data_IF_214183410094
#
_entry.id   IF_214183410094
#
_cell.length_a   1.000
_cell.length_b   1.000
_cell.length_c   1.000
_cell.angle_alpha   90.00
_cell.angle_beta   90.00
_cell.angle_gamma   90.00
#
_symmetry.space_group_name_H-M   'P 1'
#
loop_
_entity.id
_entity.type
_entity.pdbx_description
1 polymer ?
#
# COMPACT_ATOMS: atom_id res chain seq x y z
N UNK A 1 -6.02 -9.66 -10.90
CA UNK A 1 -7.03 -8.53 -9.91
C UNK A 1 -7.01 -9.28 -8.38
N UNK A 2 -6.53 -8.46 -7.32
CA UNK A 2 -6.76 -8.94 -5.99
C UNK A 2 -7.81 -7.99 -5.48
N UNK A 3 -7.83 -8.75 -4.46
CA UNK A 3 -9.13 -8.36 -3.21
C UNK A 3 -8.63 -8.54 -2.22
N UNK A 4 -8.66 -7.07 -0.95
CA UNK A 4 -8.47 -7.55 0.03
C UNK A 4 -9.36 -6.82 1.31
N UNK A 5 -9.74 -8.16 2.12
CA UNK A 5 -10.53 -7.53 3.03
C UNK A 5 -10.00 -6.02 3.99
N UNK A 6 -11.54 -5.48 4.64
CA UNK A 6 -10.90 -4.68 5.65
C UNK A 6 -9.66 -4.88 6.79
N UNK A 7 -8.61 -4.27 7.03
CA UNK A 7 -7.44 -4.54 7.87
C UNK A 7 -6.57 -5.08 6.89
N UNK A 8 -6.71 -5.99 6.07
CA UNK A 8 -5.59 -6.50 5.34
C UNK A 8 -4.56 -5.73 4.99
N UNK A 9 -3.16 -6.25 5.43
CA UNK A 9 -1.75 -5.63 4.78
C UNK A 9 -1.89 -6.01 3.36
N UNK A 10 -1.50 -5.40 2.55
CA UNK A 10 -1.50 -5.18 1.13
C UNK A 10 -0.01 -5.35 0.59
N UNK A 11 0.47 -4.52 1.29
CA UNK A 11 2.03 -3.79 1.15
C UNK A 11 2.82 -3.86 2.54
N UNK A 12 3.74 -4.53 2.84
CA UNK A 12 4.46 -4.37 3.72
C UNK A 12 6.09 -3.56 3.93
N UNK A 13 6.17 -2.05 4.88
CA UNK A 13 7.16 -1.93 4.72
C UNK A 13 8.46 -2.84 5.04
N UNK A 14 9.57 -2.25 4.02
CA UNK A 14 10.46 -3.21 4.24
C UNK A 14 10.71 -4.26 3.32
N UNK A 15 9.42 -4.78 2.81
CA UNK A 15 9.62 -5.93 1.67
C UNK A 15 10.33 -5.71 0.49
N UNK A 16 10.52 -6.47 -0.19
CA UNK A 16 11.69 -6.10 -1.69
C UNK A 16 10.10 -6.11 -2.83
N UNK A 17 10.22 -4.79 -3.56
CA UNK A 17 9.07 -4.85 -4.38
C UNK A 17 9.27 -5.19 -6.14
N UNK A 18 8.27 -5.89 -6.65
CA UNK A 18 8.76 -6.46 -8.12
C UNK A 18 7.34 -5.67 -8.99
N UNK A 19 6.55 -4.80 -8.30
CA UNK A 19 4.66 -4.81 -8.89
C UNK A 19 4.91 -3.49 -7.74
N UNK A 20 3.59 -2.87 -8.61
CA UNK A 20 2.73 -1.76 -8.39
C UNK A 20 1.17 -2.32 -7.80
N UNK A 21 0.27 -1.41 -7.33
CA UNK A 21 -1.18 -1.78 -7.72
C UNK A 21 -1.79 -0.41 -8.07
N UNK A 22 -2.74 -0.49 -8.78
CA UNK A 22 -3.86 0.57 -9.49
C UNK A 22 -5.12 -0.03 -8.81
N UNK A 23 -5.73 0.88 -7.51
CA UNK A 23 -7.15 0.41 -7.33
C UNK A 23 -8.12 0.75 -7.92
N UNK A 24 -9.16 0.21 -7.60
CA UNK A 24 -10.14 0.24 -8.40
C UNK A 24 -11.20 0.34 -7.64
N UNK A 25 -10.95 -0.39 -6.60
CA UNK A 25 -12.01 0.14 -5.37
C UNK A 25 -11.71 0.02 -3.85
N UNK A 26 -12.43 1.00 -3.39
CA UNK A 26 -12.31 0.90 -1.58
C UNK A 26 -11.30 2.17 -1.45
N UNK A 27 -10.72 2.19 0.27
CA UNK A 27 -9.55 2.90 0.26
C UNK A 27 -8.47 2.45 1.25
N UNK A 28 -7.96 3.03 1.72
CA UNK A 28 -6.11 2.14 1.80
C UNK A 28 -5.55 3.48 3.05
N UNK A 29 -5.25 3.12 3.81
CA UNK A 29 -4.01 3.80 4.60
C UNK A 29 -2.75 3.81 4.57
N UNK A 30 -1.87 4.16 4.12
CA UNK A 30 -0.34 3.92 4.31
C UNK A 30 0.07 5.06 5.66
N UNK A 31 1.02 3.78 5.60
CA UNK A 31 1.05 4.28 6.93
C UNK A 31 2.83 3.96 7.14
N UNK A 32 3.99 4.80 7.79
CA UNK A 32 5.07 4.24 8.41
C UNK A 32 5.70 3.88 9.92
N UNK A 33 6.20 2.55 9.95
CA UNK A 33 6.84 2.18 11.27
C UNK A 33 7.15 3.48 11.83
N UNK A 34 7.06 3.85 13.44
CA UNK A 34 7.61 4.73 14.25
C UNK A 34 8.45 4.18 15.27
N UNK A 35 9.88 3.95 15.65
CA UNK A 35 10.55 3.64 17.00
C UNK A 35 9.54 3.93 18.07
N UNK A 36 8.80 2.79 18.55
CA UNK A 36 8.38 2.62 20.03
C UNK A 36 7.12 4.14 20.33
N UNK A 37 6.81 4.53 19.02
CA UNK A 37 5.60 4.73 18.37
C UNK A 37 4.40 4.11 17.86
N UNK A 38 3.00 4.70 17.67
CA UNK A 38 2.20 4.39 17.09
C UNK A 38 2.47 5.18 15.32
N UNK A 39 2.14 3.95 14.43
CA UNK A 39 2.61 4.52 12.88
C UNK A 39 1.81 5.72 12.84
N UNK A 40 3.23 6.44 11.68
CA UNK A 40 2.78 7.86 11.36
C UNK A 40 1.97 6.88 9.92
N UNK A 41 0.64 7.62 9.74
CA UNK A 41 -0.48 7.44 8.61
C UNK A 41 -0.16 8.86 7.62
N UNK A 42 1.02 8.38 6.66
CA UNK A 42 1.09 9.51 5.58
C UNK A 42 0.11 10.22 4.80
N UNK A 43 -1.04 9.12 4.09
CA UNK A 43 -2.04 9.21 3.53
C UNK A 43 -3.07 8.47 3.26
N UNK A 44 -4.01 8.51 2.52
CA UNK A 44 -5.16 6.97 2.83
C UNK A 44 -6.04 7.55 1.13
N UNK A 45 -5.27 7.08 0.54
CA UNK A 45 -5.95 6.62 -1.00
C UNK A 45 -7.17 5.82 -1.25
N UNK A 46 -7.20 6.17 -2.28
CA UNK A 46 -8.69 5.49 -2.71
C UNK A 46 -8.59 5.20 -4.28
N UNK A 47 -9.69 4.62 -4.87
CA UNK A 47 -10.03 4.16 -6.21
C UNK A 47 -9.44 4.97 -7.31
N UNK A 48 -8.56 4.26 -8.08
CA UNK A 48 -7.78 5.41 -9.31
C UNK A 48 -6.45 5.84 -8.80
N UNK A 49 -6.33 5.56 -7.90
CA UNK A 49 -4.59 5.96 -7.03
C UNK A 49 -3.47 4.58 -7.40
N UNK A 50 -2.61 5.12 -7.52
CA UNK A 50 -1.60 4.09 -7.32
C UNK A 50 -0.40 3.89 -6.08
N UNK A 51 -0.66 3.03 -5.87
CA UNK A 51 0.32 2.65 -4.61
C UNK A 51 1.72 1.55 -5.14
N UNK A 52 2.44 1.97 -3.90
CA UNK A 52 4.06 1.26 -3.99
C UNK A 52 4.61 1.66 -5.80
N UNK A 53 4.47 2.68 -6.12
CA UNK A 53 5.61 3.36 -7.77
C UNK A 53 6.60 3.52 -6.95
N UNK A 54 6.88 4.33 -5.56
CA UNK A 54 8.24 4.78 -5.63
C UNK A 54 9.53 3.58 -5.44
N UNK A 55 8.74 2.78 -5.41
CA UNK A 55 9.90 1.50 -4.80
C UNK A 55 9.97 1.16 -6.35
N UNK A 56 9.45 0.95 -7.15
CA UNK A 56 9.47 0.79 -9.04
C UNK A 56 10.75 2.17 -8.79
N UNK A 57 10.26 2.98 -9.02
CA UNK A 57 11.11 4.20 -9.19
C UNK A 57 12.50 4.47 -8.69
N UNK A 58 12.14 4.20 -7.41
CA UNK A 58 13.91 4.34 -7.38
C UNK A 58 14.61 2.80 -6.85
N UNK A 59 14.02 2.09 -7.47
CA UNK A 59 14.71 0.65 -6.67
C UNK A 59 14.99 0.02 -5.01
N UNK A 60 14.57 0.71 -4.56
CA UNK A 60 14.57 1.05 -2.90
C UNK A 60 13.22 -0.11 -2.84
N UNK A 61 13.51 -1.43 -1.01
CA UNK A 61 12.51 -1.44 -0.68
C UNK A 61 11.38 -0.87 -0.64
N UNK A 62 10.02 -1.42 -0.51
CA UNK A 62 8.55 -0.98 0.07
C UNK A 62 8.97 0.45 0.74
N UNK A 63 8.66 1.37 1.10
CA UNK A 63 8.45 3.09 2.00
C UNK A 63 8.40 2.50 2.96
N UNK A 64 6.65 2.37 2.80
CA UNK A 64 5.66 2.40 3.59
C UNK A 64 4.90 1.22 3.96
N UNK A 65 3.91 0.92 4.84
CA UNK A 65 2.95 -0.42 4.62
C UNK A 65 1.52 0.74 4.44
N UNK A 66 0.96 -0.51 3.58
CA UNK A 66 -0.76 -0.11 3.09
C UNK A 66 -1.45 -1.14 3.56
N UNK A 67 -2.27 -0.10 4.48
CA UNK A 67 -3.79 -1.41 4.88
C UNK A 67 -4.71 -0.91 4.37
N UNK A 68 -5.53 -1.86 4.43
CA UNK A 68 -6.70 -1.39 3.34
C UNK A 68 -8.22 -0.74 5.27
N UNK A 69 -8.79 -0.01 4.68
CA UNK A 69 -9.80 0.33 5.46
C UNK A 69 -11.01 -0.20 5.21
N UNK A 70 -11.44 -0.49 4.13
CA UNK A 70 -12.28 -0.97 3.58
C UNK A 70 -11.82 -2.06 2.77
N UNK A 71 -12.87 -3.03 2.63
CA UNK A 71 -12.87 -3.89 1.20
C UNK A 71 -12.56 -3.45 0.00
N UNK A 72 -11.34 -3.72 -0.34
CA UNK A 72 -10.42 -3.04 -1.80
C UNK A 72 -9.92 -4.40 -2.89
N UNK A 73 -10.25 -3.56 -4.01
CA UNK A 73 -9.64 -4.57 -5.58
C UNK A 73 -9.04 -3.77 -6.12
N UNK A 74 -7.73 -4.24 -6.62
CA UNK A 74 -6.82 -3.38 -6.76
C UNK A 74 -6.38 -4.56 -8.11
N UNK A 75 -5.52 -3.85 -9.21
CA UNK A 75 -4.96 -4.58 -10.18
C UNK A 75 -3.51 -4.20 -9.96
N UNK A 76 -2.89 -6.19 -9.82
CA UNK A 76 -0.92 -5.72 -9.74
C UNK A 76 -1.01 -5.36 -11.35
N UNK A 77 0.41 -4.77 -11.27
CA UNK A 77 0.98 -4.24 -12.60
C UNK A 77 2.53 -4.68 -12.14
N UNK A 78 3.00 -6.15 -12.71
CA UNK A 78 4.51 -6.30 -12.73
C UNK A 78 5.31 -5.53 -12.56
#
# INVERSE_FOLDING_TARGET
MLSFGRGEVMVAEGDPARDLLILLAGRVRVEKRMRGREPLVLARPGAGQLIGELSILTGKPRSATVVAETPVKAWRVP
#
